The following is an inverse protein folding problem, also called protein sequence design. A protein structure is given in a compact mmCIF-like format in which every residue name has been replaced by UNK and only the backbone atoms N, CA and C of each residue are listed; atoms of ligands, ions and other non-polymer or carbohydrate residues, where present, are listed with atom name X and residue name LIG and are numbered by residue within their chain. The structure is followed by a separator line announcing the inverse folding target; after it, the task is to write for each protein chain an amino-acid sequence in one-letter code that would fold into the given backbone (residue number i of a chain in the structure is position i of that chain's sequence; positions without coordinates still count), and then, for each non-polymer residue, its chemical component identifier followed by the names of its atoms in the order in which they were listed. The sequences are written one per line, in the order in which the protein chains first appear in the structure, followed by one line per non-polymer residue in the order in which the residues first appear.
data_IF_017249329347
#
_entry.id   IF_017249329347
#
_cell.length_a   1.000
_cell.length_b   1.000
_cell.length_c   1.000
_cell.angle_alpha   90.00
_cell.angle_beta   90.00
_cell.angle_gamma   90.00
#
_symmetry.space_group_name_H-M   'P 1'
#
loop_
_entity.id
_entity.type
_entity.pdbx_description
1 polymer ?
#
# COMPACT_ATOMS: atom_id res chain seq x y z
N UNK A 1 17.71 18.27 25.59
CA UNK A 1 16.26 17.17 25.47
C UNK A 1 16.49 15.92 24.58
N UNK A 2 16.72 14.67 25.44
CA UNK A 2 17.37 13.65 24.52
C UNK A 2 15.54 13.43 23.90
N UNK A 3 16.34 13.60 22.18
CA UNK A 3 15.02 13.79 20.85
C UNK A 3 15.01 12.10 21.06
N UNK A 4 14.54 10.95 22.01
CA UNK A 4 14.28 10.08 22.21
C UNK A 4 13.02 9.99 20.89
N UNK A 5 12.49 9.29 19.75
CA UNK A 5 11.69 9.24 18.53
C UNK A 5 10.52 9.27 19.00
N UNK A 6 9.54 10.36 18.72
CA UNK A 6 8.05 10.15 19.48
C UNK A 6 7.33 8.96 18.98
N UNK A 7 7.79 8.16 17.67
CA UNK A 7 7.74 6.74 16.94
C UNK A 7 8.96 5.81 17.19
N UNK A 8 8.67 5.07 17.76
CA UNK A 8 9.27 4.01 17.39
C UNK A 8 9.81 2.97 16.92
N UNK A 9 10.89 2.47 16.19
CA UNK A 9 11.50 2.35 14.94
C UNK A 9 10.82 1.30 14.87
N UNK A 10 10.18 0.39 16.09
CA UNK A 10 9.65 -0.98 15.23
C UNK A 10 8.39 -0.46 14.48
N UNK A 11 7.46 0.58 15.25
CA UNK A 11 6.29 0.78 15.04
C UNK A 11 5.97 1.35 13.22
N UNK A 12 7.88 2.48 12.92
CA UNK A 12 7.54 2.77 11.87
C UNK A 12 7.98 1.68 10.88
N UNK A 13 8.91 0.87 11.18
CA UNK A 13 8.77 -0.54 9.89
C UNK A 13 7.59 -1.57 9.94
N UNK A 14 7.09 -1.75 11.03
CA UNK A 14 5.81 -2.41 11.19
C UNK A 14 5.02 -1.83 9.67
N UNK A 15 4.59 -0.71 10.04
CA UNK A 15 3.57 0.06 9.21
C UNK A 15 3.72 0.00 7.94
N UNK A 16 5.86 -0.03 7.46
CA UNK A 16 6.01 -0.25 5.95
C UNK A 16 5.40 -1.79 5.47
N UNK A 17 6.23 -2.67 6.49
CA UNK A 17 5.76 -4.39 6.07
C UNK A 17 4.15 -4.53 5.91
N UNK A 18 3.24 -3.64 6.54
CA UNK A 18 1.94 -4.08 6.77
C UNK A 18 1.65 -4.03 5.47
N UNK A 19 1.79 -2.78 4.53
CA UNK A 19 1.52 -1.91 3.36
C UNK A 19 2.03 -3.78 2.19
N UNK A 20 2.55 -4.25 2.46
CA UNK A 20 3.22 -5.48 1.69
C UNK A 20 2.37 -6.63 1.90
N UNK A 21 2.19 -7.20 3.21
CA UNK A 21 2.21 -8.01 3.99
C UNK A 21 0.04 -8.19 3.71
N UNK A 22 -0.55 -7.26 4.32
CA UNK A 22 -1.36 -7.27 4.11
C UNK A 22 -2.56 -7.36 2.67
N UNK A 23 -1.76 -7.08 2.04
CA UNK A 23 -2.73 -7.27 -0.01
C UNK A 23 -2.37 -8.76 -0.22
N UNK A 24 -0.72 -8.98 0.12
CA UNK A 24 -1.07 -10.53 -0.08
C UNK A 24 -1.50 -11.75 0.63
N UNK A 25 -1.81 -11.49 2.02
CA UNK A 25 -2.60 -12.10 2.57
C UNK A 25 -4.03 -11.98 2.25
N UNK A 26 -4.53 -11.18 1.54
CA UNK A 26 -5.69 -10.46 1.04
C UNK A 26 -6.39 -11.26 -0.43
N UNK A 27 -4.54 -11.66 -1.63
CA UNK A 27 -4.98 -11.62 -2.59
C UNK A 27 -4.88 -13.41 -2.16
N UNK A 28 -4.33 -14.03 -0.92
CA UNK A 28 -4.52 -15.32 -0.78
C UNK A 28 -5.61 -16.00 -0.65
N UNK A 29 -6.83 -15.40 0.00
CA UNK A 29 -7.65 -15.64 0.81
C UNK A 29 -8.56 -15.58 -0.65
N UNK A 30 -8.78 -14.69 -1.80
CA UNK A 30 -9.15 -14.72 -2.43
C UNK A 30 -9.22 -15.51 -3.62
N UNK A 31 -7.82 -16.04 -3.84
CA UNK A 31 -7.81 -17.78 -4.81
C UNK A 31 -8.26 -18.30 -4.28
N UNK A 32 -8.56 -18.86 -2.73
CA UNK A 32 -9.08 -19.68 -2.28
C UNK A 32 -10.66 -19.69 -2.05
N UNK A 33 -11.59 -18.30 -2.05
CA UNK A 33 -12.53 -18.24 -1.89
C UNK A 33 -13.78 -18.95 -3.22
N UNK A 34 -13.93 -19.54 -2.76
CA UNK A 34 -14.31 -20.71 -3.60
C UNK A 34 -16.25 -19.83 -4.07
N UNK A 35 -16.87 -18.97 -3.69
CA UNK A 35 -18.01 -18.41 -3.60
C UNK A 35 -18.54 -17.78 -5.14
N UNK A 36 -19.14 -18.80 -5.59
CA UNK A 36 -20.28 -18.53 -7.18
C UNK A 36 -20.67 -17.35 -7.66
N UNK A 37 -20.52 -15.83 -6.78
CA UNK A 37 -20.63 -14.68 -7.45
C UNK A 37 -19.56 -14.09 -7.92
N UNK A 38 -18.02 -14.63 -7.22
CA UNK A 38 -17.12 -14.53 -7.96
C UNK A 38 -16.95 -14.96 -9.10
N UNK A 39 -17.23 -16.42 -9.96
CA UNK A 39 -17.08 -16.78 -10.86
C UNK A 39 -17.71 -15.73 -11.63
N UNK A 40 -19.31 -15.49 -11.14
CA UNK A 40 -20.04 -15.07 -12.35
C UNK A 40 -19.75 -13.30 -12.79
N UNK A 41 -19.02 -12.37 -11.46
CA UNK A 41 -18.43 -11.60 -11.65
C UNK A 41 -17.19 -11.72 -12.56
N UNK A 42 -15.99 -12.52 -12.67
CA UNK A 42 -14.93 -12.79 -13.66
C UNK A 42 -15.46 -13.29 -15.27
N UNK A 43 -16.74 -13.39 -14.89
CA UNK A 43 -17.28 -13.87 -16.23
C UNK A 43 -18.32 -12.33 -17.05
N UNK A 44 -18.08 -11.29 -16.05
CA UNK A 44 -18.80 -9.86 -16.48
C UNK A 44 -17.68 -8.99 -16.52
N UNK A 45 -16.52 -8.84 -16.10
CA UNK A 45 -15.59 -7.67 -15.88
C UNK A 45 -14.68 -8.40 -16.60
N UNK A 46 -14.12 -9.67 -17.29
CA UNK A 46 -12.97 -9.66 -18.32
C UNK A 46 -13.07 -9.67 -19.87
N UNK A 47 -14.36 -9.16 -20.07
CA UNK A 47 -15.30 -9.16 -21.43
C UNK A 47 -13.87 -8.28 -22.48
N UNK A 48 -13.00 -7.72 -21.86
CA UNK A 48 -12.11 -6.89 -22.90
C UNK A 48 -10.93 -6.40 -22.35
N UNK A 49 -9.80 -5.91 -23.35
CA UNK A 49 -8.24 -6.36 -22.27
C UNK A 49 -8.35 -5.29 -21.44
N UNK A 50 -8.12 -5.56 -19.56
CA UNK A 50 -7.50 -4.27 -18.86
C UNK A 50 -6.29 -4.81 -19.17
N UNK A 51 -5.57 -5.32 -20.14
CA UNK A 51 -4.09 -5.54 -20.13
C UNK A 51 -3.26 -4.28 -20.02
N UNK A 52 -3.38 -3.34 -20.15
CA UNK A 52 -2.99 -2.09 -20.58
C UNK A 52 -3.29 -1.73 -18.74
N UNK A 53 -4.53 -1.95 -17.74
CA UNK A 53 -4.40 -1.31 -16.48
C UNK A 53 -3.34 -2.26 -15.75
N UNK A 54 -3.93 -3.99 -16.19
CA UNK A 54 -2.47 -4.51 -15.22
C UNK A 54 -1.01 -3.88 -15.65
N UNK A 55 -0.68 -3.16 -16.79
CA UNK A 55 0.85 -2.32 -16.99
C UNK A 55 1.23 -1.46 -16.61
N UNK A 56 -0.22 -1.15 -16.16
CA UNK A 56 0.13 0.93 -15.45
C UNK A 56 0.38 0.18 -14.23
N UNK A 57 -0.43 -0.70 -13.27
CA UNK A 57 -0.57 -0.98 -12.09
C UNK A 57 1.17 -2.16 -11.80
N UNK A 58 1.94 -2.81 -12.52
CA UNK A 58 2.93 -3.45 -12.51
C UNK A 58 3.94 -1.89 -12.65
N UNK A 59 3.87 -0.44 -13.42
CA UNK A 59 5.03 0.26 -13.45
C UNK A 59 4.65 1.26 -11.59
N UNK A 60 3.31 1.13 -11.11
CA UNK A 60 3.09 1.70 -10.30
C UNK A 60 3.45 0.90 -9.00
N UNK A 61 3.30 -0.69 -8.89
CA UNK A 61 4.10 -1.05 -8.08
C UNK A 61 5.46 -1.36 -8.20
N UNK A 62 6.64 -1.30 -9.07
CA UNK A 62 7.85 -1.22 -9.35
C UNK A 62 8.15 0.93 -8.20
N UNK A 63 7.14 1.56 -8.86
CA UNK A 63 7.94 2.78 -8.39
C UNK A 63 7.97 2.83 -6.94
N UNK A 64 6.39 2.16 -6.19
CA UNK A 64 6.16 1.99 -5.22
C UNK A 64 7.09 1.29 -4.07
N UNK A 65 8.08 0.24 -4.79
CA UNK A 65 8.77 -0.77 -4.51
C UNK A 65 10.26 0.25 -4.13
N UNK A 66 10.46 0.92 -4.98
CA UNK A 66 11.98 1.95 -5.18
C UNK A 66 11.61 2.74 -3.73
N UNK A 67 10.17 3.48 -3.25
CA UNK A 67 10.43 4.72 -2.91
C UNK A 67 10.24 3.48 -1.46
N UNK A 68 9.55 2.76 -1.42
CA UNK A 68 9.81 1.77 -0.11
C UNK A 68 11.13 1.07 0.45
N UNK A 69 11.85 0.56 -0.49
CA UNK A 69 13.20 0.80 0.03
C UNK A 69 14.14 1.94 0.26
N UNK A 70 14.06 3.21 -0.06
CA UNK A 70 14.41 4.31 0.31
C UNK A 70 14.08 4.60 1.67
N UNK A 71 12.80 4.53 2.31
CA UNK A 71 11.99 4.36 3.31
C UNK A 71 12.66 3.39 4.23
N UNK A 72 12.74 2.08 3.91
CA UNK A 72 13.39 0.93 5.02
C UNK A 72 15.02 1.73 5.21
N UNK A 73 15.70 2.04 4.20
CA UNK A 73 16.80 3.21 4.29
C UNK A 73 16.62 3.96 4.73
N UNK A 74 16.03 5.04 5.39
CA UNK A 74 15.25 6.16 5.93
C UNK A 74 16.27 7.54 5.16
N UNK A 75 15.91 7.07 3.53
CA UNK A 75 16.85 8.20 2.53
C UNK A 75 15.29 9.41 2.74
N UNK A 76 15.99 10.61 2.79
CA UNK A 76 14.33 11.71 3.05
C UNK A 76 14.42 12.08 1.24
N UNK A 77 14.81 11.33 0.28
CA UNK A 77 14.07 11.54 -1.20
C UNK A 77 12.89 10.85 -0.93
N UNK A 78 13.15 9.89 -0.60
CA UNK A 78 11.81 8.39 -0.16
C UNK A 78 10.79 8.96 0.58
N UNK A 79 10.74 9.33 1.58
CA UNK A 79 10.26 10.17 2.05
C UNK A 79 9.42 11.33 1.26
N UNK A 80 9.97 12.11 0.60
CA UNK A 80 8.96 13.31 -0.27
C UNK A 80 8.13 12.44 -1.65
N UNK A 81 9.07 11.41 -1.85
CA UNK A 81 8.30 10.74 -2.80
C UNK A 81 7.03 10.06 -2.41
N UNK A 82 7.05 9.14 -1.16
CA UNK A 82 5.85 8.79 -0.69
C UNK A 82 4.94 9.68 -0.35
N UNK A 83 5.08 10.88 -0.08
CA UNK A 83 4.01 11.88 0.08
C UNK A 83 3.35 12.35 -1.43
N UNK A 84 4.05 12.23 -2.09
CA UNK A 84 3.46 12.77 -3.49
C UNK A 84 3.00 11.56 -4.32
N UNK A 85 3.50 9.95 -3.78
CA UNK A 85 2.70 9.00 -4.51
C UNK A 85 1.77 8.62 -3.84
N UNK A 86 1.06 9.00 -2.87
CA UNK A 86 -0.24 8.23 -1.82
C UNK A 86 -1.15 8.79 -2.87
N UNK A 87 -1.24 10.41 -3.43
CA UNK A 87 -2.88 10.64 -4.15
C UNK A 87 -2.69 9.89 -5.33
N UNK A 88 -1.48 9.86 -6.14
CA UNK A 88 -2.07 9.18 -7.73
C UNK A 88 -2.10 6.89 -7.16
N UNK A 89 -1.46 6.79 -6.23
CA UNK A 89 -1.42 5.56 -5.79
C UNK A 89 -2.81 5.35 -5.06
N UNK A 90 -3.46 6.41 -4.32
CA UNK A 90 -4.98 6.45 -4.61
C UNK A 90 -6.18 6.12 -5.14
N UNK A 91 -5.84 6.73 -6.35
CA UNK A 91 -6.40 6.91 -7.65
C UNK A 91 -6.03 5.13 -8.10
N UNK A 92 -5.08 4.45 -8.75
CA UNK A 92 -5.02 3.76 -8.57
C UNK A 92 -5.81 2.39 -8.11
N UNK A 93 -5.84 2.67 -6.93
CA UNK A 93 -7.01 1.70 -6.09
C UNK A 93 -8.71 1.70 -6.91
N UNK A 94 -8.63 3.07 -6.89
CA UNK A 94 -10.23 2.84 -7.88
C UNK A 94 -10.30 2.15 -9.29
N UNK A 95 -9.25 1.87 -10.07
CA UNK A 95 -9.25 1.07 -11.32
C UNK A 95 -10.26 -0.13 -11.12
N UNK A 96 -10.93 0.02 -12.55
CA UNK A 96 -11.81 -1.50 -12.39
C UNK A 96 -10.99 -2.76 -12.13
N UNK A 97 -9.53 -2.93 -12.40
CA UNK A 97 -8.57 -4.01 -12.43
C UNK A 97 -8.53 -4.29 -10.89
N UNK A 98 -8.87 -3.49 -9.65
CA UNK A 98 -8.53 -3.56 -8.53
C UNK A 98 -10.21 -3.56 -7.54
N UNK A 99 -10.97 -3.82 -8.54
CA UNK A 99 -12.73 -3.90 -8.03
C UNK A 99 -12.95 -5.12 -7.33
N UNK A 100 -11.96 -6.27 -8.32
CA UNK A 100 -11.73 -7.28 -7.54
C UNK A 100 -11.48 -7.75 -6.27
N UNK A 101 -10.57 -7.01 -5.49
CA UNK A 101 -10.11 -7.10 -4.40
C UNK A 101 -10.91 -6.89 -3.05
N UNK A 102 -12.02 -6.07 -3.38
CA UNK A 102 -13.17 -5.92 -2.46
C UNK A 102 -14.22 -6.56 -2.25
N UNK A 103 -14.57 -7.16 -3.47
CA UNK A 103 -15.92 -8.26 -3.68
C UNK A 103 -15.83 -9.36 -2.57
N UNK A 104 -14.90 -9.76 -1.82
CA UNK A 104 -14.41 -10.92 -0.85
C UNK A 104 -14.42 -10.04 0.66
N UNK A 105 -15.67 -10.18 0.90
CA UNK A 105 -15.62 -9.90 2.35
C UNK A 105 -14.48 -9.65 3.32
N UNK A 106 -13.81 -10.60 3.45
CA UNK A 106 -13.15 -11.18 4.55
C UNK A 106 -11.28 -10.64 3.38
N UNK A 107 -11.12 -10.37 2.50
CA UNK A 107 -9.88 -9.90 1.71
C UNK A 107 -10.18 -8.69 1.45
N UNK A 108 -10.98 -7.68 1.31
CA UNK A 108 -11.01 -6.29 1.70
C UNK A 108 -10.96 -5.74 2.89
N UNK A 109 -10.88 -6.34 3.84
CA UNK A 109 -10.48 -5.66 5.60
C UNK A 109 -9.24 -5.71 5.10
N UNK A 110 -8.39 -6.96 4.96
CA UNK A 110 -6.73 -6.88 4.56
C UNK A 110 -5.93 -5.47 3.96
N UNK A 111 -6.41 -5.11 2.69
CA UNK A 111 -6.60 -4.18 2.06
C UNK A 111 -6.75 -2.28 2.56
N UNK A 112 -7.89 -3.12 3.54
CA UNK A 112 -8.75 -1.24 4.09
C UNK A 112 -7.38 -1.52 4.89
N UNK A 113 -6.90 -2.42 6.15
CA UNK A 113 -6.22 -2.31 7.08
C UNK A 113 -4.64 -1.50 6.64
N UNK A 114 -4.14 -2.21 5.23
CA UNK A 114 -3.05 -1.81 4.22
C UNK A 114 -3.37 -0.23 4.12
N UNK A 115 -4.20 -0.17 3.48
CA UNK A 115 -4.58 1.77 3.68
C UNK A 115 -4.47 2.82 4.53
N UNK A 116 -4.96 2.00 5.55
CA UNK A 116 -5.15 2.82 7.10
C UNK A 116 -3.23 2.44 7.66
N UNK A 117 -2.75 1.55 7.28
CA UNK A 117 -1.47 1.81 7.67
C UNK A 117 -0.47 2.94 7.05
N UNK A 118 -0.78 2.75 5.65
CA UNK A 118 -0.18 3.43 4.88
C UNK A 118 -0.81 5.14 4.97
N UNK A 119 -2.09 5.06 5.09
CA UNK A 119 -2.27 6.50 6.06
C UNK A 119 -1.62 7.48 6.93
N UNK A 120 -1.44 6.36 8.26
CA UNK A 120 -0.50 6.57 9.58
C UNK A 120 0.59 6.72 8.93
N UNK A 121 1.33 5.82 8.53
CA UNK A 121 2.90 6.45 8.24
C UNK A 121 2.49 7.58 6.78
N UNK A 122 1.90 8.10 6.57
CA UNK A 122 2.03 8.98 5.58
C UNK A 122 2.01 10.57 6.97
N UNK A 123 0.88 10.12 7.75
CA UNK A 123 1.22 11.65 9.07
C UNK A 123 2.03 11.33 9.65
N UNK A 124 2.55 10.30 10.26
CA UNK A 124 3.90 10.36 10.20
C UNK A 124 5.02 10.77 9.73
N UNK A 125 5.05 10.95 8.43
CA UNK A 125 6.27 11.21 7.13
C UNK A 125 6.23 12.80 6.86
N UNK A 126 4.57 13.39 7.36
CA UNK A 126 4.45 15.06 6.79
C UNK A 126 4.66 15.51 8.04
N UNK A 127 4.58 14.94 9.05
CA UNK A 127 4.59 16.12 10.39
C UNK A 127 6.30 15.75 11.12
N UNK A 128 6.79 17.21 10.99
CA UNK A 128 8.35 17.03 11.14
C UNK A 128 8.93 16.85 12.39
N UNK A 129 7.65 16.69 13.42
CA UNK A 129 8.24 16.58 15.03
C UNK A 129 8.33 14.90 14.89
N UNK A 130 7.56 14.11 13.97
CA UNK A 130 7.21 12.55 14.01
C UNK A 130 8.60 11.79 13.52
N UNK A 131 8.95 12.40 12.01
CA UNK A 131 9.42 11.92 11.38
C UNK A 131 11.03 12.59 11.73
N UNK A 132 11.49 13.74 11.72
CA UNK A 132 12.81 14.50 11.88
C UNK A 132 13.62 13.24 13.27
N UNK A 133 12.91 12.47 13.88
CA UNK A 133 14.16 11.84 14.59
C UNK A 133 14.30 10.45 14.22
N UNK A 134 13.38 9.97 13.23
CA UNK A 134 13.57 8.65 12.72
C UNK A 134 14.91 9.78 11.64
N UNK A 135 14.94 10.17 11.10
CA UNK A 135 15.55 10.59 9.53
C UNK A 135 17.20 11.25 10.17
N UNK A 136 17.45 11.54 11.36
CA UNK A 136 17.92 12.22 12.18
C UNK A 136 19.95 11.69 11.87
N UNK A 137 19.71 10.79 11.32
CA UNK A 137 21.42 10.12 10.92
C UNK A 137 21.71 9.36 9.19
N UNK A 138 21.19 10.71 8.69
CA UNK A 138 22.28 11.40 7.79
C UNK A 138 22.35 12.63 7.34
#
# INVERSE_FOLDING_TARGET
MKNSPAVSPAVYYSLILAQFFLPVIAAIIDIYCTEPELILLDKTLYQDPQTWELAVMSVAGLIILIITFGLCLKKEWARKAYLYSFFPTFLLYFMPYMHWIYMTSYAAIFNDLAFVCSGILLMILVTPSLYQPIFEHD
#
